data_IF_703654752057
#
_entry.id   IF_703654752057
#
_cell.length_a   1.000
_cell.length_b   1.000
_cell.length_c   1.000
_cell.angle_alpha   90.00
_cell.angle_beta   90.00
_cell.angle_gamma   90.00
#
_symmetry.space_group_name_H-M   'P 1'
#
loop_
_entity.id
_entity.type
_entity.pdbx_description
1 polymer ?
#
# COMPACT_ATOMS: atom_id res chain seq x y z
N UNK A 1 83.05 -3.11 -2.57
CA UNK A 1 81.86 -2.45 -2.29
C UNK A 1 80.90 -2.54 -2.92
N UNK A 2 79.90 -3.52 -3.21
CA UNK A 2 78.83 -3.81 -3.63
C UNK A 2 77.64 -3.14 -3.51
N UNK A 3 77.25 -2.45 -4.92
CA UNK A 3 75.68 -1.43 -4.80
C UNK A 3 74.64 -2.82 -4.95
N UNK A 4 73.59 -2.85 -4.13
CA UNK A 4 72.45 -3.26 -4.77
C UNK A 4 71.58 -2.68 -4.81
N UNK A 5 70.83 -2.46 -6.31
CA UNK A 5 70.00 -2.43 -6.91
C UNK A 5 68.67 -2.59 -6.21
N UNK A 6 67.64 -2.26 -5.16
CA UNK A 6 66.53 -2.88 -5.38
C UNK A 6 65.34 -2.43 -6.36
N UNK A 7 64.93 -3.50 -7.12
CA UNK A 7 63.63 -2.90 -7.79
C UNK A 7 62.48 -2.96 -7.03
N UNK A 8 61.78 -1.70 -7.72
CA UNK A 8 59.98 -1.82 -6.63
C UNK A 8 59.07 -2.10 -7.74
N UNK A 9 58.77 -3.04 -7.46
CA UNK A 9 57.30 -3.62 -7.90
C UNK A 9 56.12 -2.92 -7.70
N UNK A 10 55.52 -1.85 -8.84
CA UNK A 10 54.48 -1.58 -9.27
C UNK A 10 53.21 -2.76 -8.70
N UNK A 11 52.72 -2.70 -7.94
CA UNK A 11 51.42 -3.18 -8.15
C UNK A 11 50.40 -2.56 -8.02
N UNK A 12 49.78 -2.64 -9.62
CA UNK A 12 48.67 -1.65 -10.03
C UNK A 12 47.40 -2.48 -9.35
N UNK A 13 46.47 -2.15 -8.28
CA UNK A 13 45.35 -2.04 -7.91
C UNK A 13 44.29 -2.10 -9.01
N UNK A 14 43.52 -2.55 -9.37
CA UNK A 14 42.45 -3.04 -10.32
C UNK A 14 41.21 -2.85 -9.08
N UNK A 15 40.99 -1.63 -9.00
CA UNK A 15 39.91 -1.06 -8.35
C UNK A 15 38.60 -1.42 -8.91
N UNK A 16 37.85 -2.72 -8.86
CA UNK A 16 36.52 -3.09 -9.68
C UNK A 16 35.87 -2.81 -8.16
N UNK A 17 35.02 -1.44 -9.03
CA UNK A 17 34.18 -0.60 -8.60
C UNK A 17 32.57 -1.38 -8.92
N UNK A 18 32.49 -2.18 -7.30
CA UNK A 18 30.79 -2.95 -7.65
C UNK A 18 29.61 -1.75 -7.46
N UNK A 19 29.02 -1.43 -8.50
CA UNK A 19 27.98 -0.58 -8.17
C UNK A 19 27.45 -1.26 -7.24
N UNK A 20 26.98 -0.49 -6.18
CA UNK A 20 25.93 -0.61 -5.12
C UNK A 20 24.67 -0.11 -5.80
N UNK A 21 23.90 -1.39 -6.41
CA UNK A 21 22.20 -0.84 -6.98
C UNK A 21 22.16 -1.14 -5.46
N UNK A 22 21.19 -0.38 -4.75
CA UNK A 22 20.07 -0.74 -3.63
C UNK A 22 19.34 0.26 -2.98
N UNK A 23 20.22 1.88 -2.74
CA UNK A 23 19.83 3.33 -2.30
C UNK A 23 19.93 4.69 -2.70
N UNK A 24 20.71 4.24 -3.92
CA UNK A 24 21.34 5.76 -4.66
C UNK A 24 19.93 6.35 -5.68
N UNK A 25 19.26 4.99 -6.65
CA UNK A 25 18.18 4.65 -7.30
C UNK A 25 17.09 5.47 -7.16
N UNK A 26 16.86 5.81 -5.59
CA UNK A 26 15.51 6.12 -5.08
C UNK A 26 15.59 7.40 -4.16
N UNK A 27 14.79 8.66 -4.37
CA UNK A 27 14.42 9.16 -3.66
C UNK A 27 13.70 9.27 -2.74
N UNK A 28 14.15 9.46 -1.56
CA UNK A 28 13.00 9.40 0.33
C UNK A 28 12.55 10.88 0.15
N UNK A 29 11.38 10.98 0.42
CA UNK A 29 10.66 12.20 1.36
C UNK A 29 10.04 11.37 2.35
N UNK A 30 10.93 11.82 3.77
CA UNK A 30 10.40 11.14 4.73
C UNK A 30 9.15 12.07 5.35
N UNK A 31 8.23 11.57 6.33
CA UNK A 31 7.33 12.63 6.73
C UNK A 31 6.43 13.35 6.18
N UNK A 32 5.94 13.13 4.98
CA UNK A 32 5.21 14.36 4.62
C UNK A 32 3.65 14.29 5.13
N UNK A 33 3.40 15.11 5.56
CA UNK A 33 1.97 15.46 6.66
C UNK A 33 0.68 15.88 5.51
N UNK A 34 -0.05 14.67 5.71
CA UNK A 34 -1.37 14.66 4.86
C UNK A 34 -2.56 15.17 6.03
N UNK A 35 -2.40 15.47 7.23
CA UNK A 35 -3.33 16.00 7.83
C UNK A 35 -3.02 16.05 9.51
N UNK A 36 -3.38 16.81 10.30
CA UNK A 36 -3.78 16.36 11.49
C UNK A 36 -4.87 15.92 12.47
N UNK A 37 -4.46 15.29 13.55
CA UNK A 37 -5.91 14.74 14.27
C UNK A 37 -5.37 14.71 15.52
N UNK A 38 -6.07 15.41 16.86
CA UNK A 38 -5.34 15.07 18.02
C UNK A 38 -4.27 15.97 18.48
N UNK A 39 -3.85 16.43 17.59
CA UNK A 39 -2.54 17.55 17.73
C UNK A 39 -1.53 16.63 17.07
N UNK A 40 -1.72 15.57 16.48
CA UNK A 40 -0.69 14.79 16.11
C UNK A 40 -0.87 15.00 14.34
N UNK A 41 0.31 14.72 13.62
CA UNK A 41 0.81 14.86 12.15
C UNK A 41 0.68 13.17 11.64
N UNK A 42 -0.39 13.69 10.36
CA UNK A 42 -0.95 12.11 9.93
C UNK A 42 0.64 12.28 8.84
N UNK A 43 1.05 11.22 8.83
CA UNK A 43 2.44 11.15 7.87
C UNK A 43 2.40 10.01 6.71
N UNK A 44 3.09 10.27 5.50
CA UNK A 44 3.22 9.17 4.93
C UNK A 44 5.20 9.67 4.35
N UNK A 45 5.18 8.38 3.87
CA UNK A 45 6.68 8.71 3.16
C UNK A 45 6.86 8.31 1.92
N UNK A 46 7.47 8.95 0.88
CA UNK A 46 7.50 8.49 -0.75
C UNK A 46 9.12 8.15 -0.96
N UNK A 47 8.54 7.27 -1.57
CA UNK A 47 9.59 6.45 -2.38
C UNK A 47 9.35 6.67 -3.96
N UNK A 48 10.13 7.60 -4.65
CA UNK A 48 10.25 8.20 -5.70
C UNK A 48 11.77 7.45 -6.70
N UNK A 49 11.58 6.52 -7.74
CA UNK A 49 12.45 6.43 -8.72
C UNK A 49 13.18 7.14 -8.94
N UNK A 50 14.67 7.58 -9.14
CA UNK A 50 15.13 8.83 -9.57
C UNK A 50 15.02 8.92 -11.31
N UNK A 51 15.44 7.58 -12.00
CA UNK A 51 15.49 7.64 -13.42
C UNK A 51 14.31 6.95 -14.39
N UNK A 52 13.44 6.10 -13.55
CA UNK A 52 12.39 5.60 -14.51
C UNK A 52 10.83 6.10 -13.90
N UNK A 53 10.95 6.78 -12.87
CA UNK A 53 9.52 7.08 -12.78
C UNK A 53 8.70 7.52 -13.85
N UNK A 54 7.56 6.14 -13.85
CA UNK A 54 6.41 6.32 -14.74
C UNK A 54 5.37 7.45 -14.37
N UNK A 55 5.52 7.91 -13.64
CA UNK A 55 4.07 8.90 -13.52
C UNK A 55 3.00 8.09 -12.69
N UNK A 56 3.41 7.09 -11.96
CA UNK A 56 2.05 6.23 -11.47
C UNK A 56 2.39 6.21 -9.72
N UNK A 57 1.74 6.26 -9.23
CA UNK A 57 1.80 6.23 -7.49
C UNK A 57 1.14 5.35 -7.07
N UNK A 58 1.14 4.46 -6.07
CA UNK A 58 0.66 3.41 -5.20
C UNK A 58 1.34 3.92 -3.95
N UNK A 59 -0.26 4.01 -3.53
CA UNK A 59 -0.19 4.01 -2.00
C UNK A 59 -0.44 2.73 -1.30
N UNK A 60 0.36 2.61 -0.17
CA UNK A 60 0.98 1.33 0.26
C UNK A 60 0.72 1.33 1.89
N UNK A 61 -0.92 0.59 2.30
CA UNK A 61 -1.11 1.63 3.51
C UNK A 61 -0.16 0.10 4.61
N UNK A 62 0.34 1.14 5.29
CA UNK A 62 1.10 0.66 6.31
C UNK A 62 0.57 0.22 7.94
N UNK A 63 -0.66 -0.96 7.83
CA UNK A 63 -1.13 -1.23 8.74
C UNK A 63 -1.26 -2.86 9.22
N UNK A 64 -1.20 -3.02 10.49
CA UNK A 64 -1.10 -4.65 10.78
C UNK A 64 -1.83 -4.26 11.82
N UNK A 65 -3.10 -5.39 11.66
CA UNK A 65 -4.40 -5.15 12.70
C UNK A 65 -4.71 -3.48 13.37
N UNK A 66 -4.72 -3.47 12.23
CA UNK A 66 -4.84 -1.52 12.55
C UNK A 66 -3.77 -0.51 13.40
N UNK A 67 -3.05 -1.10 13.90
CA UNK A 67 -1.61 -0.24 14.25
C UNK A 67 -0.45 0.12 13.02
N UNK A 68 -0.47 1.57 13.22
CA UNK A 68 0.69 2.03 12.31
C UNK A 68 1.60 2.44 12.64
N UNK A 69 2.56 1.55 12.88
CA UNK A 69 3.61 1.87 13.60
C UNK A 69 5.11 2.49 12.46
N UNK A 70 5.72 3.60 12.65
CA UNK A 70 6.75 4.08 12.20
C UNK A 70 8.14 3.53 12.77
N UNK A 71 8.85 3.37 11.62
CA UNK A 71 10.25 2.41 11.11
C UNK A 71 11.05 3.35 9.90
N UNK A 72 12.55 4.14 10.28
CA UNK A 72 12.92 5.43 9.29
C UNK A 72 12.88 4.43 7.96
N UNK A 73 12.56 5.49 6.96
CA UNK A 73 12.19 4.96 5.45
C UNK A 73 12.57 4.35 4.68
N UNK A 74 14.37 4.13 5.15
CA UNK A 74 15.29 3.09 4.73
C UNK A 74 15.18 2.01 5.01
N UNK A 75 14.25 1.39 5.88
CA UNK A 75 14.28 0.02 6.69
C UNK A 75 12.87 -0.37 6.11
N UNK A 76 12.42 0.54 4.87
CA UNK A 76 11.34 -0.19 4.44
C UNK A 76 11.39 -0.42 2.86
N UNK A 77 12.45 0.41 2.42
CA UNK A 77 12.49 0.29 0.88
C UNK A 77 12.96 -1.36 0.29
N UNK A 78 13.15 -2.01 0.73
CA UNK A 78 13.36 -3.40 0.57
C UNK A 78 11.86 -3.69 0.03
N UNK A 79 10.85 -3.37 1.02
CA UNK A 79 9.53 -4.15 1.00
C UNK A 79 8.51 -3.65 -0.62
N UNK A 80 9.05 -2.12 -1.08
CA UNK A 80 8.98 -1.81 -2.44
C UNK A 80 9.81 -2.17 -3.38
N UNK A 81 11.11 -2.45 -3.40
CA UNK A 81 11.92 -2.83 -4.23
C UNK A 81 11.07 -2.91 -5.57
N UNK A 82 10.49 -3.89 -6.48
CA UNK A 82 9.23 -4.41 -6.81
C UNK A 82 8.51 -3.32 -7.59
N UNK A 83 8.18 -2.71 -6.98
CA UNK A 83 7.18 -1.12 -7.72
C UNK A 83 8.29 -0.45 -7.93
N UNK A 84 9.41 0.05 -7.12
CA UNK A 84 10.25 0.62 -7.31
C UNK A 84 10.95 0.87 -8.49
N UNK A 85 11.37 -0.89 -9.10
CA UNK A 85 12.09 -1.36 -10.22
C UNK A 85 11.42 -1.31 -11.32
N UNK A 86 10.01 -1.18 -11.42
CA UNK A 86 8.80 -0.95 -12.30
C UNK A 86 8.46 0.79 -12.28
N UNK A 87 9.48 1.41 -11.91
CA UNK A 87 8.68 3.23 -11.94
C UNK A 87 7.52 3.60 -10.82
N UNK A 88 7.13 2.71 -10.28
CA UNK A 88 6.09 3.30 -9.12
C UNK A 88 6.36 4.00 -8.46
N UNK A 89 5.78 5.59 -8.00
CA UNK A 89 6.24 6.19 -6.57
C UNK A 89 5.07 5.58 -5.78
N UNK A 90 6.19 5.33 -4.84
CA UNK A 90 5.36 4.38 -3.48
C UNK A 90 5.18 5.74 -2.17
N UNK A 91 3.90 5.48 -1.97
CA UNK A 91 3.60 6.61 -0.94
C UNK A 91 2.89 5.54 0.42
N UNK A 92 4.28 5.01 1.29
CA UNK A 92 3.77 4.62 2.27
C UNK A 92 3.22 5.17 3.67
N UNK A 93 1.55 4.61 3.35
CA UNK A 93 1.06 5.81 3.71
C UNK A 93 0.73 5.12 5.72
N UNK A 94 0.87 5.90 6.60
CA UNK A 94 0.88 5.87 8.10
C UNK A 94 -0.94 6.67 8.41
N UNK A 95 -1.59 6.18 9.29
CA UNK A 95 -2.79 6.67 9.58
C UNK A 95 -2.76 6.12 11.44
N UNK A 96 -3.79 7.22 12.17
CA UNK A 96 -3.99 6.99 13.32
C UNK A 96 -3.91 5.14 14.01
N UNK A 97 -3.06 5.16 14.83
CA UNK A 97 -2.89 4.41 15.39
C UNK A 97 -3.72 3.64 16.58
N UNK A 98 -4.23 2.19 16.26
CA UNK A 98 -5.08 1.58 17.50
C UNK A 98 -3.77 1.42 18.47
N UNK A 99 -4.31 1.68 19.99
CA UNK A 99 -5.84 1.75 20.37
C UNK A 99 -5.80 2.64 20.66
N UNK A 100 -5.22 4.23 20.31
CA UNK A 100 -5.73 5.08 20.38
C UNK A 100 -7.07 5.81 19.55
N UNK A 101 -7.07 5.13 18.38
CA UNK A 101 -8.19 5.26 17.07
C UNK A 101 -8.81 3.83 16.35
N UNK A 102 -9.82 4.24 16.67
CA UNK A 102 -10.66 3.04 16.00
C UNK A 102 -10.75 2.72 14.40
N UNK A 103 -11.24 2.09 13.61
CA UNK A 103 -11.27 1.58 12.35
C UNK A 103 -12.30 3.03 11.79
N UNK A 104 -13.35 3.08 11.99
CA UNK A 104 -14.27 4.45 11.69
C UNK A 104 -13.50 5.77 11.40
N UNK A 105 -12.53 5.85 12.37
CA UNK A 105 -11.80 7.17 12.22
C UNK A 105 -9.96 7.03 11.37
N UNK A 106 -9.82 5.70 11.33
CA UNK A 106 -8.78 5.17 10.53
C UNK A 106 -9.12 5.14 9.37
N UNK A 107 -10.34 4.53 8.70
CA UNK A 107 -11.01 5.28 7.40
C UNK A 107 -10.80 6.40 7.01
N UNK A 108 -10.93 7.84 7.76
CA UNK A 108 -11.02 8.87 7.33
C UNK A 108 -9.84 9.36 7.16
N UNK A 109 -8.75 8.91 8.24
CA UNK A 109 -7.34 9.24 7.94
C UNK A 109 -6.85 8.43 6.39
N UNK A 110 -7.40 7.42 5.93
CA UNK A 110 -6.20 6.68 5.02
C UNK A 110 -7.46 7.29 3.57
N UNK A 111 -8.48 7.51 3.81
CA UNK A 111 -9.57 8.42 2.60
C UNK A 111 -8.41 9.85 2.12
N UNK A 112 -8.44 10.71 3.23
CA UNK A 112 -7.52 12.06 3.24
C UNK A 112 -5.99 11.28 2.68
N UNK A 113 -5.73 10.70 2.74
CA UNK A 113 -4.17 10.62 2.17
C UNK A 113 -4.70 10.22 0.75
N UNK A 114 -4.94 9.64 -0.07
CA UNK A 114 -5.72 9.68 -1.40
C UNK A 114 -5.58 10.79 -1.96
N UNK A 115 -7.07 11.64 -1.05
CA UNK A 115 -7.06 13.13 -1.93
C UNK A 115 -5.97 13.95 -1.71
N UNK A 116 -5.08 13.80 -0.77
CA UNK A 116 -3.78 14.60 -0.30
C UNK A 116 -2.98 14.53 -1.22
N UNK A 117 -2.95 13.19 -1.82
CA UNK A 117 -1.53 12.73 -2.67
C UNK A 117 -2.29 13.17 -4.33
N UNK A 118 -3.67 13.25 -4.67
CA UNK A 118 -4.15 13.97 -5.92
C UNK A 118 -4.01 15.32 -5.80
N UNK A 119 -4.46 15.96 -4.82
CA UNK A 119 -4.31 17.40 -4.50
C UNK A 119 -2.46 17.62 -5.26
N UNK A 120 -1.70 17.16 -4.65
CA UNK A 120 -0.32 17.38 -4.72
C UNK A 120 0.08 16.71 -5.56
N UNK A 121 -0.35 16.21 -6.97
CA UNK A 121 -0.25 14.98 -7.89
C UNK A 121 1.32 15.43 -8.19
N UNK A 122 0.60 16.68 -9.04
CA UNK A 122 2.10 17.70 -9.69
C UNK A 122 3.48 17.52 -9.14
N UNK A 123 3.31 18.02 -7.22
CA UNK A 123 4.37 18.05 -6.28
C UNK A 123 5.57 16.21 -6.19
N UNK A 124 4.37 15.48 -6.76
CA UNK A 124 5.07 14.26 -6.36
C UNK A 124 5.46 13.62 -7.98
N UNK A 125 5.52 14.52 -8.78
CA UNK A 125 5.72 13.66 -10.02
C UNK A 125 4.45 12.76 -10.47
N UNK A 126 3.42 12.63 -10.18
CA UNK A 126 2.20 11.39 -10.13
C UNK A 126 1.54 12.03 -11.10
N UNK A 127 0.58 11.18 -11.94
CA UNK A 127 -0.70 11.26 -12.42
C UNK A 127 -1.74 10.90 -11.62
N UNK A 128 -2.82 12.06 -11.14
CA UNK A 128 -3.75 11.72 -10.12
C UNK A 128 -4.26 10.65 -10.27
N UNK A 129 -5.02 10.02 -12.00
CA UNK A 129 -6.01 9.27 -12.24
C UNK A 129 -5.43 8.34 -12.35
N UNK A 130 -3.54 8.14 -11.81
CA UNK A 130 -3.29 6.79 -11.90
C UNK A 130 -2.52 6.66 -10.69
N UNK A 131 -3.43 6.33 -9.57
CA UNK A 131 -3.24 5.87 -8.09
C UNK A 131 -3.42 4.46 -7.87
N UNK A 132 -2.26 3.59 -7.70
CA UNK A 132 -3.08 2.53 -6.82
C UNK A 132 -2.63 2.23 -5.63
N UNK A 133 -3.82 1.83 -5.12
CA UNK A 133 -3.50 1.23 -3.04
C UNK A 133 -3.19 -0.35 -2.99
N UNK A 134 -2.67 -0.78 -2.00
CA UNK A 134 -2.50 -2.06 -1.55
C UNK A 134 -1.83 -1.69 0.21
N UNK A 135 -2.28 -2.93 0.35
CA UNK A 135 -1.65 -3.47 1.68
C UNK A 135 -1.97 -5.06 2.62
N UNK A 136 -1.89 -4.84 3.02
CA UNK A 136 -1.74 -6.75 3.69
C UNK A 136 -2.73 -6.37 5.17
N UNK A 137 -3.32 -7.37 5.27
CA UNK A 137 -4.79 -7.63 6.60
C UNK A 137 -5.31 -6.39 6.19
N UNK A 138 -4.96 -6.22 8.29
CA UNK A 138 -6.00 -4.28 8.20
C UNK A 138 -5.27 -3.82 7.08
N UNK A 139 -3.98 -3.80 6.33
CA UNK A 139 -4.12 -2.77 5.51
C UNK A 139 -4.51 -3.27 4.21
N UNK A 140 -4.74 -4.40 4.11
CA UNK A 140 -5.61 -4.89 2.76
C UNK A 140 -7.30 -4.75 2.81
N UNK A 141 -7.98 -4.84 4.39
CA UNK A 141 -9.26 -4.03 4.59
C UNK A 141 -9.08 -2.54 4.07
N UNK A 142 -7.99 -1.58 4.59
CA UNK A 142 -8.10 -0.27 4.26
C UNK A 142 -7.80 -0.33 2.76
N UNK A 143 -7.30 -0.55 1.83
CA UNK A 143 -7.01 -0.65 0.60
C UNK A 143 -8.20 -1.10 0.27
N UNK A 144 -9.17 -1.98 0.62
CA UNK A 144 -10.32 -2.25 -0.29
C UNK A 144 -11.66 -1.50 0.35
N UNK A 145 -11.38 -0.92 1.33
CA UNK A 145 -12.39 0.46 1.90
C UNK A 145 -12.07 1.84 1.07
N UNK A 146 -11.02 1.87 0.73
CA UNK A 146 -10.67 2.93 -0.72
C UNK A 146 -11.38 2.76 -2.11
N UNK A 147 -11.11 0.99 -2.41
CA UNK A 147 -11.54 0.66 -3.43
C UNK A 147 -13.20 0.54 -3.72
N UNK A 148 -13.87 0.40 -2.36
CA UNK A 148 -15.36 -0.18 -2.68
C UNK A 148 -16.42 1.20 -2.06
N UNK A 149 -15.64 2.00 -1.42
CA UNK A 149 -16.22 3.32 -0.64
C UNK A 149 -15.87 4.34 -0.81
N UNK A 150 -15.30 4.48 -1.66
CA UNK A 150 -14.98 5.41 -2.33
C UNK A 150 -15.76 6.84 -2.70
N UNK A 151 -15.79 8.02 -2.57
CA UNK A 151 -16.59 9.40 -2.96
C UNK A 151 -16.05 10.37 -4.07
N UNK A 152 -16.46 11.37 -4.29
CA UNK A 152 -15.84 12.26 -4.86
C UNK A 152 -15.18 13.47 -4.53
N UNK A 153 -15.48 13.65 -3.14
CA UNK A 153 -15.17 14.68 -2.83
C UNK A 153 -16.51 15.67 -2.60
N UNK A 154 -16.53 16.54 -1.33
CA UNK A 154 -17.37 17.80 -0.98
C UNK A 154 -16.82 18.83 -1.26
N UNK A 155 -17.29 19.49 -2.35
CA UNK A 155 -16.84 21.17 -3.48
C UNK A 155 -17.15 22.29 -2.61
N UNK A 156 -17.63 22.13 -1.73
CA UNK A 156 -18.47 23.50 -0.85
C UNK A 156 -17.53 23.13 0.68
N UNK A 157 -16.75 22.09 0.90
CA UNK A 157 -15.64 21.81 2.03
C UNK A 157 -14.88 22.53 2.46
N UNK A 158 -14.45 23.52 3.46
CA UNK A 158 -13.54 24.67 3.90
C UNK A 158 -11.96 23.64 3.73
N UNK A 159 -11.93 22.74 3.49
CA UNK A 159 -10.76 22.04 3.54
C UNK A 159 -10.31 21.23 2.08
N UNK A 160 -9.19 22.01 1.86
CA UNK A 160 -9.08 21.85 0.16
C UNK A 160 -9.06 20.24 0.00
N UNK A 161 -8.36 19.73 0.97
CA UNK A 161 -8.17 18.21 0.33
C UNK A 161 -10.10 17.24 0.38
N UNK A 162 -10.82 17.81 1.38
CA UNK A 162 -11.86 17.29 1.37
C UNK A 162 -12.95 17.60 0.35
N UNK A 163 -12.18 18.62 -0.88
CA UNK A 163 -13.01 19.08 -1.80
C UNK A 163 -12.52 17.99 -2.91
N UNK A 164 -11.56 17.23 -2.95
CA UNK A 164 -10.72 16.29 -3.85
C UNK A 164 -11.49 14.57 -3.61
N UNK A 165 -11.61 14.54 -4.72
CA UNK A 165 -12.13 12.71 -4.93
C UNK A 165 -10.98 11.77 -4.00
N UNK A 166 -11.44 10.61 -3.40
CA UNK A 166 -10.66 9.63 -2.89
C UNK A 166 -10.51 8.51 -3.60
N UNK A 167 -11.13 8.04 -5.27
CA UNK A 167 -11.27 7.10 -5.69
C UNK A 167 -9.87 6.56 -6.03
N UNK A 168 -9.54 5.44 -6.27
CA UNK A 168 -8.31 4.99 -6.77
C UNK A 168 -8.29 4.07 -8.04
N UNK A 169 -7.17 3.83 -9.14
CA UNK A 169 -7.98 3.16 -10.17
C UNK A 169 -7.36 1.89 -10.35
N UNK A 170 -7.18 1.14 -9.24
CA UNK A 170 -6.34 -0.26 -8.98
C UNK A 170 -6.05 -0.32 -7.43
N UNK A 171 -6.58 -1.72 -7.37
CA UNK A 171 -6.43 -2.64 -5.41
C UNK A 171 -5.74 -3.66 -5.95
N UNK A 172 -5.03 -3.78 -4.54
CA UNK A 172 -4.47 -5.27 -4.29
C UNK A 172 -4.62 -5.44 -3.05
N UNK A 173 -4.91 -5.98 -2.55
CA UNK A 173 -5.46 -6.89 -1.18
C UNK A 173 -5.10 -8.22 -0.74
N UNK A 174 -3.75 -8.01 0.32
CA UNK A 174 -3.22 -9.13 0.45
C UNK A 174 -4.05 -9.66 1.56
N UNK A 175 -5.08 -10.93 2.28
CA UNK A 175 -4.98 -11.82 3.20
C UNK A 175 -6.26 -10.89 3.83
N UNK A 176 -7.06 -9.87 3.32
CA UNK A 176 -7.74 -8.60 3.63
C UNK A 176 -9.06 -9.56 4.67
N UNK A 177 -9.66 -8.68 5.90
CA UNK A 177 -10.54 -9.11 6.23
C UNK A 177 -11.60 -8.03 5.77
N UNK A 178 -12.76 -8.59 4.96
CA UNK A 178 -13.64 -8.22 4.49
C UNK A 178 -14.94 -8.03 4.80
N UNK A 179 -15.34 -8.70 6.09
CA UNK A 179 -16.47 -8.18 6.67
C UNK A 179 -16.27 -8.36 8.54
N UNK A 180 -16.29 -7.14 8.67
CA UNK A 180 -15.50 -7.07 10.54
C UNK A 180 -16.77 -6.79 11.24
N UNK A 181 -18.01 -7.51 10.93
CA UNK A 181 -19.17 -7.02 11.70
C UNK A 181 -19.32 -8.06 12.92
N UNK A 182 -18.89 -9.37 12.34
CA UNK A 182 -19.02 -10.47 13.56
C UNK A 182 -17.74 -10.30 14.90
N UNK A 183 -16.77 -9.73 14.55
CA UNK A 183 -15.54 -8.77 14.95
C UNK A 183 -15.39 -8.17 16.28
N UNK A 184 -16.60 -6.63 16.13
CA UNK A 184 -16.66 -5.66 16.75
C UNK A 184 -16.85 -5.80 18.38
N UNK A 185 -15.88 -5.68 19.10
CA UNK A 185 -16.16 -5.56 20.46
C UNK A 185 -15.80 -7.01 21.05
N UNK A 186 -15.62 -7.98 19.92
CA UNK A 186 -14.99 -9.21 20.17
C UNK A 186 -13.82 -9.70 20.08
N UNK A 187 -12.85 -8.85 19.93
CA UNK A 187 -11.75 -9.30 20.27
C UNK A 187 -10.08 -8.39 20.71
N UNK A 188 -10.33 -8.53 21.98
CA UNK A 188 -9.15 -7.77 22.73
C UNK A 188 -7.78 -7.45 21.65
N UNK A 189 -7.64 -8.24 21.44
CA UNK A 189 -5.82 -7.81 21.02
C UNK A 189 -6.45 -6.72 19.77
N UNK A 190 -7.40 -6.63 19.06
CA UNK A 190 -7.45 -5.81 18.23
C UNK A 190 -8.11 -4.48 18.33
N UNK A 191 -7.79 -3.84 19.06
CA UNK A 191 -8.83 -2.49 19.91
C UNK A 191 -9.32 -1.58 18.90
N UNK A 192 -8.69 -1.84 17.83
CA UNK A 192 -9.48 -1.06 16.69
C UNK A 192 -10.88 -1.40 16.72
N UNK A 193 -11.09 -2.41 16.72
CA UNK A 193 -12.58 -2.97 16.10
C UNK A 193 -13.50 -2.40 17.22
N UNK A 194 -13.13 -1.87 18.44
CA UNK A 194 -13.91 -1.09 19.78
C UNK A 194 -14.42 0.12 19.67
N UNK A 195 -15.34 -0.25 18.83
CA UNK A 195 -16.66 0.77 17.93
C UNK A 195 -17.98 0.39 18.15
N UNK A 196 -18.93 1.06 17.66
CA UNK A 196 -20.54 0.92 17.94
C UNK A 196 -20.84 0.18 16.80
N UNK A 197 -21.34 -0.81 17.05
CA UNK A 197 -21.65 -1.79 16.65
C UNK A 197 -22.37 -2.03 14.58
N UNK A 198 -23.53 -0.88 14.84
CA UNK A 198 -24.15 0.05 14.18
C UNK A 198 -23.10 0.95 12.87
N UNK A 199 -22.48 1.23 13.25
CA UNK A 199 -21.44 1.67 12.19
C UNK A 199 -19.93 0.52 11.57
N UNK A 200 -20.91 -1.12 11.57
CA UNK A 200 -20.18 -2.20 11.28
C UNK A 200 -19.83 -2.16 9.74
N UNK A 201 -21.09 -1.83 9.51
CA UNK A 201 -21.52 -2.61 8.06
C UNK A 201 -20.83 -0.91 6.84
N UNK A 202 -20.88 -0.19 7.72
CA UNK A 202 -19.76 1.23 7.07
C UNK A 202 -18.32 0.85 6.99
N UNK A 203 -18.18 -0.07 7.85
CA UNK A 203 -16.77 -0.54 7.68
C UNK A 203 -16.26 -1.77 7.18
N UNK A 204 -16.97 -2.56 6.87
CA UNK A 204 -16.85 -3.45 5.89
C UNK A 204 -17.26 -3.43 4.77
N UNK A 205 -16.17 -3.36 3.82
CA UNK A 205 -16.06 -3.03 2.25
C UNK A 205 -16.67 -4.14 1.61
N UNK A 206 -16.93 -5.76 1.59
CA UNK A 206 -17.85 -6.53 1.25
C UNK A 206 -19.24 -6.12 1.07
N UNK A 207 -19.92 -4.88 2.02
CA UNK A 207 -21.00 -4.39 1.86
C UNK A 207 -20.84 -3.06 1.17
N UNK A 208 -20.03 -2.81 0.39
CA UNK A 208 -19.75 -1.20 -0.30
C UNK A 208 -19.71 -1.64 -2.05
N UNK A 209 -19.63 -3.10 -2.55
CA UNK A 209 -18.98 -2.83 -3.51
C UNK A 209 -20.24 -2.77 -4.82
N UNK A 210 -19.63 -1.97 -5.92
CA UNK A 210 -20.92 -1.68 -6.71
C UNK A 210 -19.81 -1.38 -8.06
N UNK A 211 -20.49 -1.26 -9.09
CA UNK A 211 -20.61 -2.12 -10.42
C UNK A 211 -19.24 -0.70 -11.14
N UNK A 212 -19.07 0.49 -10.41
CA UNK A 212 -18.20 1.33 -10.51
C UNK A 212 -16.69 1.44 -9.94
N UNK A 213 -16.59 0.12 -8.78
CA UNK A 213 -15.06 0.12 -8.22
C UNK A 213 -14.07 -0.35 -8.75
N UNK A 214 -12.92 0.21 -8.15
CA UNK A 214 -11.77 -0.16 -8.59
C UNK A 214 -11.36 -1.38 -9.52
N UNK A 215 -10.32 -2.07 -10.42
CA UNK A 215 -10.14 -3.38 -10.44
C UNK A 215 -9.35 -3.82 -9.11
N UNK A 216 -9.46 -4.75 -8.77
CA UNK A 216 -9.24 -5.45 -7.70
C UNK A 216 -8.54 -6.62 -7.59
N UNK A 217 -7.05 -6.74 -7.53
CA UNK A 217 -6.39 -7.90 -7.04
C UNK A 217 -7.06 -8.62 -5.85
N UNK A 218 -7.45 -9.98 -5.28
CA UNK A 218 -7.13 -10.65 -3.80
C UNK A 218 -5.92 -11.63 -3.98
N UNK A 219 -4.84 -11.17 -2.97
CA UNK A 219 -4.27 -12.60 -2.80
C UNK A 219 -4.23 -13.46 -1.60
N UNK A 220 -4.34 -14.03 -1.21
CA UNK A 220 -4.26 -15.05 -0.13
C UNK A 220 -4.27 -16.12 0.28
N UNK A 221 -3.63 -16.96 1.45
CA UNK A 221 -3.44 -18.21 1.51
C UNK A 221 -4.56 -19.21 1.51
N UNK A 222 -4.24 -20.26 1.48
CA UNK A 222 -5.64 -21.27 2.03
C UNK A 222 -5.52 -22.18 3.41
N UNK A 223 -4.19 -21.80 4.00
CA UNK A 223 -3.85 -22.05 5.40
C UNK A 223 -3.83 -20.95 6.37
N UNK A 224 -4.40 -19.74 6.23
CA UNK A 224 -4.88 -18.73 7.02
C UNK A 224 -4.93 -18.73 8.17
N UNK A 225 -5.27 -19.16 9.36
CA UNK A 225 -5.80 -19.00 10.68
C UNK A 225 -6.43 -18.09 11.11
N UNK A 226 -5.78 -16.87 10.57
CA UNK A 226 -6.12 -15.50 11.62
C UNK A 226 -7.23 -14.91 10.72
N UNK A 227 -7.18 -14.78 9.62
CA UNK A 227 -8.51 -14.09 8.65
C UNK A 227 -8.72 -15.19 7.80
N UNK A 228 -9.92 -15.95 7.85
CA UNK A 228 -10.57 -17.20 6.70
C UNK A 228 -10.50 -16.80 5.34
N UNK A 229 -10.11 -17.76 4.54
CA UNK A 229 -10.24 -17.35 2.97
C UNK A 229 -11.15 -16.97 2.33
N UNK A 230 -12.53 -17.64 3.05
CA UNK A 230 -13.94 -16.74 2.50
C UNK A 230 -13.94 -15.86 2.69
N UNK A 231 -13.44 -14.72 3.26
CA UNK A 231 -13.38 -13.36 3.81
C UNK A 231 -13.18 -12.98 1.91
N UNK A 232 -11.45 -13.02 1.20
CA UNK A 232 -11.80 -13.10 -0.14
C UNK A 232 -12.64 -13.45 -1.04
N UNK A 233 -13.09 -15.01 -0.78
CA UNK A 233 -14.17 -15.42 -1.88
C UNK A 233 -15.75 -14.71 -1.70
N UNK A 234 -16.43 -14.50 -0.59
CA UNK A 234 -17.26 -13.61 -0.58
C UNK A 234 -16.57 -12.20 -1.22
N UNK A 235 -16.19 -11.72 -0.76
CA UNK A 235 -15.73 -10.24 -2.14
C UNK A 235 -15.73 -10.12 -3.04
N UNK A 236 -14.84 -11.56 -3.54
CA UNK A 236 -14.85 -11.88 -5.14
C UNK A 236 -16.13 -12.10 -5.48
N UNK A 237 -17.09 -12.75 -5.21
CA UNK A 237 -18.10 -13.23 -5.71
C UNK A 237 -19.30 -12.39 -5.55
N UNK A 238 -18.93 -11.07 -4.91
CA UNK A 238 -19.80 -9.88 -4.76
C UNK A 238 -19.42 -8.63 -6.18
N UNK A 239 -17.95 -8.88 -5.91
CA UNK A 239 -17.57 -8.09 -7.19
C UNK A 239 -17.97 -9.04 -8.74
N UNK A 240 -17.83 -9.85 -8.75
CA UNK A 240 -18.42 -10.75 -9.99
C UNK A 240 -19.80 -10.10 -10.31
N UNK A 241 -20.16 -10.73 -8.93
CA UNK A 241 -22.01 -10.14 -9.26
C UNK A 241 -22.03 -8.63 -10.26
N UNK A 242 -21.53 -7.74 -9.47
CA UNK A 242 -21.23 -6.13 -9.73
C UNK A 242 -20.60 -6.08 -11.13
N UNK A 243 -19.87 -7.14 -11.43
CA UNK A 243 -19.08 -7.26 -12.89
C UNK A 243 -17.79 -6.27 -13.08
N UNK A 244 -17.49 -5.94 -11.83
CA UNK A 244 -15.75 -5.39 -11.39
C UNK A 244 -14.58 -6.28 -11.61
N UNK A 245 -13.86 -5.52 -12.93
CA UNK A 245 -12.71 -6.40 -12.91
C UNK A 245 -12.13 -7.22 -11.54
N UNK A 246 -11.86 -8.45 -11.31
CA UNK A 246 -11.58 -9.08 -10.35
C UNK A 246 -11.08 -10.22 -10.32
N UNK A 247 -9.89 -10.68 -9.56
CA UNK A 247 -8.71 -12.22 -9.94
C UNK A 247 -9.04 -12.08 -8.22
N UNK A 248 -8.70 -13.72 -7.95
CA UNK A 248 -8.47 -14.08 -6.31
C UNK A 248 -7.05 -15.19 -6.92
N UNK A 249 -5.89 -14.60 -6.59
CA UNK A 249 -4.96 -15.45 -6.09
C UNK A 249 -4.83 -15.95 -4.89
N UNK A 250 -4.79 -17.30 -4.58
CA UNK A 250 -4.79 -18.52 -3.83
C UNK A 250 -3.61 -19.02 -3.95
N UNK A 251 -2.76 -18.90 -2.72
CA UNK A 251 -1.11 -19.34 -2.32
C UNK A 251 -1.40 -20.42 -1.79
N UNK A 252 -1.31 -21.60 -2.41
CA UNK A 252 -1.47 -22.89 -1.91
C UNK A 252 -0.96 -23.83 -0.40
N UNK A 253 -0.82 -23.60 0.40
CA UNK A 253 0.23 -23.74 1.43
C UNK A 253 0.46 -23.15 2.29
N UNK A 254 0.05 -21.02 1.89
CA UNK A 254 0.80 -20.22 2.82
C UNK A 254 -0.62 -20.07 3.74
N UNK A 255 -0.01 -19.42 5.08
CA UNK A 255 -1.08 -18.83 5.74
C UNK A 255 -0.80 -17.36 6.04
N UNK A 256 -1.37 -17.08 7.30
CA UNK A 256 -1.23 -15.11 7.31
C UNK A 256 0.18 -14.87 7.49
N UNK A 257 0.44 -13.81 6.00
CA UNK A 257 1.40 -13.51 5.79
C UNK A 257 2.49 -14.06 4.92
N UNK A 258 3.13 -13.54 3.62
CA UNK A 258 4.15 -14.29 3.02
C UNK A 258 5.23 -14.36 3.59
N UNK A 259 6.43 -14.95 2.50
CA UNK A 259 7.86 -14.78 2.99
C UNK A 259 8.16 -16.06 1.86
N UNK A 260 9.62 -15.76 1.39
CA UNK A 260 10.14 -16.77 0.67
C UNK A 260 9.50 -16.42 -0.82
N UNK A 261 9.44 -17.85 -1.21
CA UNK A 261 8.68 -18.12 -2.73
C UNK A 261 7.03 -17.65 -2.83
N UNK A 262 6.51 -17.35 -1.47
CA UNK A 262 5.08 -16.99 -1.24
C UNK A 262 4.86 -15.43 -1.56
N UNK A 263 6.17 -14.79 -0.85
CA UNK A 263 5.96 -13.04 -0.73
C UNK A 263 7.06 -12.84 -1.81
N UNK A 264 7.64 -13.99 -2.93
CA UNK A 264 7.88 -13.26 -4.15
C UNK A 264 6.55 -13.11 -5.17
N UNK A 265 5.96 -14.73 -4.92
CA UNK A 265 4.84 -14.64 -6.00
C UNK A 265 3.61 -13.37 -5.96
N UNK A 266 3.49 -13.17 -4.44
CA UNK A 266 2.54 -12.32 -4.20
C UNK A 266 2.90 -10.60 -4.33
N UNK A 267 4.37 -10.77 -4.63
CA UNK A 267 4.77 -8.99 -5.14
C UNK A 267 5.05 -9.41 -6.62
N UNK A 268 5.31 -10.01 -7.23
CA UNK A 268 4.78 -10.33 -8.91
C UNK A 268 3.69 -10.14 -8.83
N UNK A 269 2.51 -10.88 -8.74
CA UNK A 269 1.24 -10.55 -8.56
C UNK A 269 0.32 -8.97 -8.63
N UNK A 270 1.01 -8.41 -7.83
CA UNK A 270 0.74 -6.94 -7.45
C UNK A 270 1.29 -6.24 -8.47
N UNK A 271 2.36 -6.26 -8.46
CA UNK A 271 3.10 -5.37 -9.08
C UNK A 271 2.23 -5.63 -11.01
N UNK A 272 2.50 -7.06 -11.42
CA UNK A 272 1.58 -7.21 -12.90
C UNK A 272 0.11 -6.76 -12.86
N UNK A 273 -0.43 -6.92 -11.92
CA UNK A 273 -1.98 -6.01 -11.34
C UNK A 273 -1.69 -4.67 -11.57
N UNK A 274 -0.62 -3.56 -11.12
CA UNK A 274 -1.07 -2.67 -11.37
C UNK A 274 -0.44 -2.05 -12.66
N UNK A 275 0.94 -2.65 -13.34
CA UNK A 275 1.03 -3.11 -14.68
C UNK A 275 0.12 -2.66 -15.45
N UNK A 276 -0.67 -3.73 -15.60
CA UNK A 276 -1.92 -4.20 -16.26
C UNK A 276 -2.88 -2.95 -15.86
N UNK A 277 -3.09 -2.63 -14.84
CA UNK A 277 -4.03 -1.15 -14.51
C UNK A 277 -3.87 0.04 -14.66
N UNK A 278 -2.64 0.36 -14.70
CA UNK A 278 -2.26 1.60 -14.24
C UNK A 278 -1.36 2.12 -15.34
N UNK A 279 -0.74 1.46 -16.30
CA UNK A 279 0.41 1.91 -16.97
C UNK A 279 -0.56 2.02 -18.35
N UNK A 280 -0.36 3.18 -18.99
CA UNK A 280 -0.59 3.19 -20.28
C UNK A 280 0.15 2.18 -21.56
N UNK A 281 -0.71 1.60 -21.86
CA UNK A 281 -1.03 1.18 -23.34
C UNK A 281 -0.09 1.60 -24.31
N UNK A 282 1.39 1.29 -24.10
CA UNK A 282 2.86 1.61 -25.76
C UNK A 282 2.10 1.15 -26.77
N UNK A 283 1.43 2.22 -27.21
CA UNK A 283 1.02 2.88 -28.86
C UNK A 283 1.93 2.56 -29.72
#
# INVERSE_FOLDING_TARGET
MKWMIRSLIIISLALCVTEACGVESVEIIPDVVYGHKHGMALTFDVYKPKQNANGTGILFMVSGGWRSRWRSPEQRIGWFKPMLDKGFTVFAVRHGSSPKYVIPEIIEDVRRSVRFVRLRAKKFGVDPERLGVAGGSAGGHLSLMLGTASDKGDPDSKDEVLRISDRVAAVVAYFPPTDIRPWINKLDDYPALNFEEEKGAACSPLLHVSSDDAPTLLVHGDKDELVPLEHSEKILAEFQKHKVTSELLVINGAGHGFRGEDGERASEAMVGWFEKHLLKEVN
#
